data_IF_558683455079
#
_entry.id   IF_558683455079
#
_cell.length_a   1.000
_cell.length_b   1.000
_cell.length_c   1.000
_cell.angle_alpha   90.00
_cell.angle_beta   90.00
_cell.angle_gamma   90.00
#
_symmetry.space_group_name_H-M   'P 1'
#
loop_
_entity.id
_entity.type
_entity.pdbx_description
1 polymer ?
#
# COMPACT_ATOMS: atom_id res chain seq x y z
N UNK A 1 6.79 7.83 -9.24
CA UNK A 1 6.74 6.87 -9.22
C UNK A 1 5.67 5.70 -9.70
N UNK A 2 4.21 6.75 -9.88
CA UNK A 2 3.30 5.89 -10.43
C UNK A 2 3.62 5.13 -12.16
N UNK A 3 4.30 5.42 -12.93
CA UNK A 3 4.78 5.15 -14.17
C UNK A 3 5.37 3.40 -13.93
N UNK A 4 6.52 3.34 -12.85
CA UNK A 4 7.09 2.10 -12.89
C UNK A 4 6.31 1.33 -12.21
N UNK A 5 5.09 1.53 -11.46
CA UNK A 5 4.20 0.28 -11.12
C UNK A 5 3.28 -0.07 -11.65
N UNK A 6 2.98 0.78 -13.21
CA UNK A 6 2.01 0.38 -14.33
C UNK A 6 2.56 -0.69 -15.20
N UNK A 7 4.11 0.03 -15.38
CA UNK A 7 4.87 -1.24 -16.06
C UNK A 7 5.28 -2.55 -15.71
N UNK A 8 5.44 -2.60 -14.26
CA UNK A 8 5.76 -3.53 -13.35
C UNK A 8 4.52 -4.59 -13.65
N UNK A 9 3.16 -3.83 -13.11
CA UNK A 9 1.90 -4.66 -13.21
C UNK A 9 1.67 -4.81 -14.67
N UNK A 10 1.97 -4.11 -16.08
CA UNK A 10 1.68 -4.47 -17.21
C UNK A 10 2.65 -5.91 -17.24
N UNK A 11 4.02 -5.39 -17.39
CA UNK A 11 4.89 -7.11 -17.15
C UNK A 11 4.62 -8.12 -16.73
N UNK A 12 4.40 -7.86 -15.22
CA UNK A 12 3.84 -9.17 -14.86
C UNK A 12 2.42 -10.14 -15.11
N UNK A 13 1.36 -9.09 -15.72
CA UNK A 13 0.58 -9.39 -16.41
C UNK A 13 0.58 -10.34 -17.69
N UNK A 14 1.84 -10.18 -18.24
CA UNK A 14 2.07 -10.77 -19.95
C UNK A 14 2.87 -11.28 -19.52
N UNK A 15 3.50 -12.18 -18.73
CA UNK A 15 4.64 -13.24 -17.76
C UNK A 15 3.70 -14.09 -16.90
N UNK A 16 2.24 -13.78 -16.73
CA UNK A 16 1.68 -15.06 -16.26
C UNK A 16 1.39 -15.49 -17.07
N UNK A 17 2.05 -17.28 -16.90
CA UNK A 17 1.56 -18.36 -17.33
C UNK A 17 0.53 -19.08 -16.82
N UNK A 18 0.09 -18.81 -15.86
CA UNK A 18 -1.38 -18.97 -15.04
C UNK A 18 -2.33 -18.98 -15.19
N UNK A 19 -3.78 -19.26 -15.41
CA UNK A 19 -5.10 -18.81 -15.52
C UNK A 19 -5.21 -17.99 -14.40
N UNK A 20 -5.30 -16.52 -14.09
CA UNK A 20 -5.47 -16.02 -13.02
C UNK A 20 -5.03 -14.35 -13.23
N UNK A 21 -5.83 -13.55 -12.46
CA UNK A 21 -5.34 -11.91 -12.50
C UNK A 21 -4.56 -12.20 -11.15
N UNK A 22 -2.69 -12.46 -11.56
CA UNK A 22 -1.56 -12.32 -10.92
C UNK A 22 -1.49 -11.02 -10.94
N UNK A 23 -1.63 -10.18 -9.49
CA UNK A 23 -1.49 -9.48 -9.07
C UNK A 23 0.13 -9.44 -8.33
N UNK A 24 1.34 -8.18 -8.46
CA UNK A 24 2.48 -7.97 -8.32
C UNK A 24 2.22 -7.29 -6.77
N UNK A 25 2.84 -8.83 -5.68
CA UNK A 25 2.24 -8.35 -4.11
C UNK A 25 3.57 -7.64 -3.37
N UNK A 26 4.79 -7.73 -4.34
CA UNK A 26 6.13 -6.85 -3.68
C UNK A 26 7.03 -7.12 -4.51
N UNK A 27 8.16 -6.28 -5.09
CA UNK A 27 9.70 -6.10 -5.38
C UNK A 27 10.61 -6.11 -4.64
N UNK A 28 11.74 -6.94 -4.65
CA UNK A 28 12.45 -6.54 -3.60
C UNK A 28 13.85 -6.66 -4.31
N UNK A 29 15.29 -5.73 -3.55
CA UNK A 29 16.33 -5.32 -4.45
C UNK A 29 17.18 -5.36 -2.74
N UNK A 30 18.47 -5.75 -3.02
CA UNK A 30 19.44 -5.61 -1.86
C UNK A 30 19.59 -4.59 -0.91
N UNK A 31 18.84 -3.07 -1.01
CA UNK A 31 18.53 -2.20 -0.08
C UNK A 31 17.29 -2.01 0.29
N UNK A 32 16.19 -1.93 -0.30
CA UNK A 32 14.64 -2.44 0.30
C UNK A 32 13.70 -3.23 -0.53
N UNK A 33 12.60 -3.52 0.34
CA UNK A 33 11.00 -4.12 -0.13
C UNK A 33 10.01 -3.13 -0.27
N UNK A 34 9.76 -2.90 -1.90
CA UNK A 34 8.54 -2.13 -1.94
C UNK A 34 7.64 -3.22 -2.15
N UNK A 35 6.69 -2.69 -0.91
CA UNK A 35 5.01 -4.38 -1.15
C UNK A 35 3.68 -3.05 -1.19
N UNK A 36 3.51 -3.53 -1.90
CA UNK A 36 2.24 -3.10 -3.57
C UNK A 36 1.10 -3.88 -2.79
N UNK A 37 0.49 -2.89 -2.55
CA UNK A 37 -1.23 -3.71 -2.21
C UNK A 37 -1.85 -2.57 -3.23
N UNK A 38 -2.87 -3.67 -4.20
CA UNK A 38 -4.08 -2.55 -4.97
C UNK A 38 -5.27 -3.08 -4.27
N UNK A 39 -6.29 -2.04 -4.00
CA UNK A 39 -7.57 -2.47 -3.79
C UNK A 39 -8.63 -2.73 -4.79
N UNK A 40 -9.65 -3.16 -4.95
CA UNK A 40 -10.76 -3.72 -5.98
C UNK A 40 -11.15 -1.91 -6.27
N UNK A 41 -11.45 -1.09 -5.53
CA UNK A 41 -11.77 0.63 -5.69
C UNK A 41 -10.48 0.88 -6.70
N UNK A 42 -9.23 0.23 -7.05
CA UNK A 42 -8.15 1.15 -7.69
C UNK A 42 -7.47 1.55 -6.57
N UNK A 43 -7.56 1.68 -5.26
CA UNK A 43 -6.95 2.59 -4.95
C UNK A 43 -5.19 1.92 -4.44
N UNK A 44 -4.21 2.33 -4.86
CA UNK A 44 -2.76 1.93 -4.76
C UNK A 44 -1.75 1.77 -3.81
N UNK A 45 -1.85 1.42 -2.80
CA UNK A 45 -0.74 1.31 -1.16
C UNK A 45 0.50 1.03 -1.52
N UNK A 46 1.79 1.56 -1.53
CA UNK A 46 2.98 1.47 -1.73
C UNK A 46 3.48 1.54 -0.46
N UNK A 47 4.46 0.64 0.03
CA UNK A 47 5.45 0.84 1.25
C UNK A 47 6.60 0.40 0.96
N UNK A 48 7.95 1.26 1.15
CA UNK A 48 9.13 0.88 1.72
C UNK A 48 9.39 0.25 2.50
N UNK A 49 10.27 -0.62 2.95
CA UNK A 49 10.89 -1.52 4.08
C UNK A 49 12.08 -1.98 4.00
N UNK A 50 12.98 -2.27 4.41
CA UNK A 50 13.71 -3.30 4.58
C UNK A 50 13.24 -4.70 4.23
N UNK A 51 14.17 -5.58 3.32
CA UNK A 51 14.28 -7.06 2.94
C UNK A 51 14.03 -8.04 3.87
N UNK A 52 14.44 -7.63 5.09
CA UNK A 52 13.81 -8.60 6.51
C UNK A 52 12.81 -8.00 6.95
N UNK A 53 12.57 -7.50 7.32
CA UNK A 53 10.89 -6.87 7.70
C UNK A 53 10.12 -7.44 7.68
N UNK A 54 9.16 -8.29 8.40
CA UNK A 54 8.13 -9.13 8.73
C UNK A 54 7.22 -8.85 8.85
N UNK A 55 5.76 -9.34 8.46
CA UNK A 55 4.51 -8.57 8.84
C UNK A 55 4.27 -7.65 8.26
N UNK A 56 4.74 -7.00 7.43
CA UNK A 56 4.47 -5.74 6.68
C UNK A 56 2.98 -5.87 5.55
N UNK A 57 2.52 -6.86 4.72
CA UNK A 57 1.02 -7.40 4.23
C UNK A 57 -0.16 -6.81 5.42
N UNK A 58 0.40 -7.50 6.72
CA UNK A 58 -0.78 -7.12 7.76
C UNK A 58 -0.81 -5.47 8.07
N UNK A 59 0.40 -4.92 8.34
CA UNK A 59 0.62 -3.62 8.64
C UNK A 59 -0.21 -3.22 7.44
N UNK A 60 0.11 -2.86 6.30
CA UNK A 60 -0.69 -2.44 4.96
C UNK A 60 -2.31 -2.67 5.64
N UNK A 61 -3.06 -4.01 5.26
CA UNK A 61 -3.98 -4.29 5.69
C UNK A 61 -4.50 -3.03 6.82
N UNK A 62 -4.17 -3.13 7.85
CA UNK A 62 -4.08 -1.78 9.20
C UNK A 62 -4.52 -0.64 8.71
N UNK A 63 -3.22 0.01 8.04
CA UNK A 63 -3.42 0.96 7.31
C UNK A 63 -4.50 1.48 6.61
N UNK A 64 -4.86 0.70 5.74
CA UNK A 64 -6.40 0.35 5.10
C UNK A 64 -7.20 0.06 5.80
N UNK A 65 -7.60 -0.29 6.31
CA UNK A 65 -8.96 -0.05 7.78
C UNK A 65 -8.64 1.78 7.96
N UNK A 66 -7.52 1.89 8.03
CA UNK A 66 -7.89 3.14 8.77
C UNK A 66 -8.37 4.10 7.51
N UNK A 67 -7.31 4.06 6.69
CA UNK A 67 -8.08 5.13 5.57
C UNK A 67 -9.36 5.09 5.19
N UNK A 68 -10.29 3.76 5.17
CA UNK A 68 -11.54 3.77 5.09
C UNK A 68 -12.24 4.39 6.40
N UNK A 69 -11.68 4.18 7.39
CA UNK A 69 -12.63 4.71 8.84
C UNK A 69 -12.00 6.08 8.67
N UNK A 70 -11.07 6.83 7.86
CA UNK A 70 -10.98 8.55 8.45
C UNK A 70 -10.89 9.48 7.19
N UNK A 71 -11.28 8.53 5.91
CA UNK A 71 -11.54 9.26 4.84
C UNK A 71 -12.37 8.77 4.29
N UNK A 72 -13.00 7.43 3.92
CA UNK A 72 -13.46 6.90 2.97
C UNK A 72 -15.11 7.74 3.56
N UNK A 73 -15.40 6.75 5.17
CA UNK A 73 -16.76 7.28 5.47
C UNK A 73 -17.23 8.85 5.74
N UNK A 74 -15.76 9.83 5.75
CA UNK A 74 -15.84 11.14 6.17
C UNK A 74 -16.29 11.93 4.52
N UNK A 75 -17.34 12.36 4.96
CA UNK A 75 -18.21 13.22 3.62
C UNK A 75 -17.91 14.40 3.21
N UNK A 76 -17.28 14.64 4.25
CA UNK A 76 -16.57 16.35 4.10
C UNK A 76 -15.39 16.22 3.29
N UNK A 77 -14.35 14.79 3.38
CA UNK A 77 -13.45 14.83 2.70
C UNK A 77 -13.52 14.72 1.17
N UNK A 78 -12.63 15.67 0.32
CA UNK A 78 -12.65 15.37 -1.27
C UNK A 78 -11.70 14.09 -1.98
N UNK A 79 -12.26 13.08 -2.20
CA UNK A 79 -11.52 12.15 -2.32
C UNK A 79 -10.43 12.19 -3.25
N UNK A 80 -10.44 13.47 -3.74
CA UNK A 80 -9.21 13.83 -4.88
C UNK A 80 -8.10 14.84 -4.13
N UNK A 81 -8.35 15.48 -3.09
CA UNK A 81 -7.58 16.12 -2.28
C UNK A 81 -6.53 15.63 -1.73
N UNK A 82 -5.67 16.58 -1.31
CA UNK A 82 -4.28 16.03 -0.96
C UNK A 82 -4.84 15.83 0.58
N UNK A 83 -4.73 14.41 1.02
CA UNK A 83 -5.43 13.89 2.82
C UNK A 83 -4.80 14.95 4.08
N UNK A 84 -5.41 15.84 4.17
CA UNK A 84 -4.72 16.85 5.26
C UNK A 84 -5.84 16.25 7.02
N UNK A 85 -6.10 15.08 6.96
CA UNK A 85 -6.83 14.54 7.98
C UNK A 85 -5.74 14.41 9.07
N UNK A 86 -5.61 15.17 9.95
CA UNK A 86 -4.95 14.92 11.38
C UNK A 86 -4.92 13.87 12.28
N UNK A 87 -6.49 13.01 12.21
CA UNK A 87 -6.71 12.26 12.79
C UNK A 87 -5.99 11.12 12.51
N UNK A 88 -6.22 11.14 11.25
CA UNK A 88 -5.53 9.84 9.76
C UNK A 88 -4.21 9.66 10.04
N UNK A 89 -3.25 11.13 10.33
CA UNK A 89 -1.65 11.23 10.57
C UNK A 89 -1.52 10.64 11.89
N UNK A 90 -1.96 11.00 12.89
CA UNK A 90 -2.00 10.38 14.11
C UNK A 90 -1.91 9.09 14.26
N UNK A 91 -3.55 8.53 13.86
CA UNK A 91 -3.05 6.76 13.86
C UNK A 91 -2.40 6.34 12.97
N UNK A 92 -1.78 6.72 11.69
CA UNK A 92 -0.76 6.49 10.84
C UNK A 92 0.45 6.15 11.43
N UNK A 93 0.59 7.04 12.13
CA UNK A 93 2.29 6.92 12.74
C UNK A 93 2.30 6.04 14.18
N UNK A 94 0.64 6.10 15.11
CA UNK A 94 0.71 5.25 15.77
C UNK A 94 0.60 3.83 15.25
N UNK A 95 0.61 3.45 13.96
CA UNK A 95 0.74 2.29 13.67
C UNK A 95 1.68 2.29 13.21
N UNK A 96 2.42 2.68 12.55
CA UNK A 96 3.86 2.43 12.41
C UNK A 96 5.12 2.39 13.29
N UNK A 97 4.87 3.44 14.17
CA UNK A 97 5.66 2.87 15.32
C UNK A 97 5.76 2.06 16.43
N UNK A 98 4.18 1.23 16.15
CA UNK A 98 3.68 0.08 16.96
C UNK A 98 4.51 -1.03 16.41
N UNK A 99 4.98 -1.00 14.97
CA UNK A 99 5.70 -2.26 14.12
C UNK A 99 6.85 -2.50 15.04
N UNK A 100 7.09 -3.43 14.91
CA UNK A 100 8.60 -4.50 15.37
C UNK A 100 9.60 -4.06 14.53
N UNK A 101 9.30 -3.48 13.34
CA UNK A 101 10.50 -3.16 12.24
C UNK A 101 10.51 -1.54 11.99
N UNK A 102 10.10 -0.82 13.16
CA UNK A 102 10.58 0.85 12.81
C UNK A 102 11.66 0.85 13.78
#
# INVERSE_FOLDING_TARGET
MYGMLLSLRSFALKLSTAAGIQQVNSFETSQYKLNYLETPTGLKMVLNTDPNAAGIPELMRSIYQAYVDGVIKNVLIESNAQLSNELFNSRLEQLIQNHPSF
#
